data_IF_842734964328
#
_entry.id   IF_842734964328
#
_cell.length_a   1.000
_cell.length_b   1.000
_cell.length_c   1.000
_cell.angle_alpha   90.00
_cell.angle_beta   90.00
_cell.angle_gamma   90.00
#
_symmetry.space_group_name_H-M   'P 1'
#
loop_
_entity.id
_entity.type
_entity.pdbx_description
1 polymer ?
#
# COMPACT_ATOMS: atom_id res chain seq x y z
N UNK A 1 -6.91 -14.24 -2.63
CA UNK A 1 -5.85 -15.03 -1.29
C UNK A 1 -6.28 -16.73 -1.23
N UNK A 2 -8.37 -16.51 -1.22
CA UNK A 2 -8.40 -18.27 -1.15
C UNK A 2 -8.22 -19.08 -1.86
N UNK A 3 -8.20 -18.70 -3.22
CA UNK A 3 -7.79 -19.39 -4.50
C UNK A 3 -6.67 -20.23 -4.26
N UNK A 4 -5.40 -19.19 -3.46
CA UNK A 4 -3.94 -19.48 -3.39
C UNK A 4 -3.48 -20.05 -2.42
N UNK A 5 -4.84 -20.16 -1.40
CA UNK A 5 -4.40 -21.12 -0.39
C UNK A 5 -4.55 -22.64 -0.27
N UNK A 6 -6.11 -22.30 -0.91
CA UNK A 6 -6.80 -24.04 -1.55
C UNK A 6 -5.21 -24.94 -2.88
N UNK A 7 -5.09 -23.57 -3.73
CA UNK A 7 -3.72 -24.21 -4.30
C UNK A 7 -2.12 -25.10 -3.51
N UNK A 8 -1.82 -24.20 -2.65
CA UNK A 8 -0.72 -24.29 -1.40
C UNK A 8 -0.85 -25.11 -1.24
N UNK A 9 -2.25 -25.46 -0.48
CA UNK A 9 -2.59 -25.99 0.87
C UNK A 9 -2.38 -27.55 0.70
N UNK A 10 -2.12 -28.37 -0.54
CA UNK A 10 -2.50 -29.63 -1.21
C UNK A 10 -0.67 -29.86 -1.43
N UNK A 11 -0.17 -28.70 -1.26
CA UNK A 11 1.63 -29.03 -1.81
C UNK A 11 2.28 -29.09 -0.52
N UNK A 12 1.94 -28.06 0.13
CA UNK A 12 2.97 -26.90 1.36
C UNK A 12 3.26 -28.46 2.13
N UNK A 13 4.73 -27.78 2.31
CA UNK A 13 5.27 -28.92 3.64
C UNK A 13 6.02 -28.14 4.69
N UNK A 14 5.40 -28.71 5.50
CA UNK A 14 6.50 -28.03 7.10
C UNK A 14 7.60 -27.08 7.19
N UNK A 15 7.58 -25.60 7.21
CA UNK A 15 8.71 -25.16 7.05
C UNK A 15 9.05 -24.27 5.62
N UNK A 16 8.51 -24.68 4.90
CA UNK A 16 8.06 -24.48 3.53
C UNK A 16 8.19 -22.92 3.50
N UNK A 17 9.17 -21.91 3.25
CA UNK A 17 8.97 -20.43 3.37
C UNK A 17 7.94 -20.15 2.32
N UNK A 18 7.10 -19.67 2.28
CA UNK A 18 6.06 -18.38 1.51
C UNK A 18 6.63 -16.73 1.78
N UNK A 19 6.72 -16.48 0.63
CA UNK A 19 7.31 -14.94 0.34
C UNK A 19 5.98 -14.07 -0.67
N UNK A 20 5.34 -13.37 0.36
CA UNK A 20 4.59 -12.29 -0.46
C UNK A 20 5.29 -11.23 -0.51
N UNK A 21 4.82 -11.12 -2.11
CA UNK A 21 4.91 -9.38 -2.66
C UNK A 21 3.94 -8.79 -2.99
N UNK A 22 2.92 -9.39 -2.65
CA UNK A 22 1.76 -8.13 -3.27
C UNK A 22 1.51 -7.56 -1.87
N UNK A 23 0.98 -6.51 -2.64
CA UNK A 23 0.95 -5.30 -2.04
C UNK A 23 -0.63 -5.44 -1.37
N UNK A 24 -1.10 -5.96 -0.46
CA UNK A 24 -3.15 -5.46 0.05
C UNK A 24 -3.36 -5.96 1.56
N UNK A 25 -4.41 -5.70 2.27
CA UNK A 25 -5.09 -6.13 2.98
C UNK A 25 -6.19 -7.05 2.90
N UNK A 26 -6.80 -7.59 3.31
CA UNK A 26 -8.30 -8.42 3.66
C UNK A 26 -8.95 -8.24 4.53
N UNK A 27 -10.63 -8.26 4.76
CA UNK A 27 -11.34 -9.00 5.94
C UNK A 27 -11.54 -10.41 6.14
N UNK A 28 -11.01 -10.84 7.26
CA UNK A 28 -11.47 -12.41 8.06
C UNK A 28 -11.96 -12.22 8.98
N UNK A 29 -13.30 -12.91 8.91
CA UNK A 29 -14.50 -13.23 10.37
C UNK A 29 -14.65 -11.94 10.98
N UNK A 30 -14.92 -10.76 9.50
CA UNK A 30 -15.34 -9.42 9.73
C UNK A 30 -13.99 -8.25 10.61
N UNK A 31 -13.04 -8.49 10.31
CA UNK A 31 -11.91 -7.90 11.04
C UNK A 31 -10.86 -7.53 9.67
N UNK A 32 -10.32 -6.43 9.86
CA UNK A 32 -9.09 -6.20 9.04
C UNK A 32 -7.82 -7.29 9.22
N UNK A 33 -7.61 -7.74 8.26
CA UNK A 33 -5.88 -8.30 8.52
C UNK A 33 -5.23 -8.24 7.59
N UNK A 34 -3.87 -8.55 7.84
CA UNK A 34 -2.56 -8.54 6.90
C UNK A 34 -3.05 -9.71 5.74
N UNK A 35 -2.60 -9.80 5.01
CA UNK A 35 -2.54 -10.99 3.88
C UNK A 35 -1.82 -12.40 4.19
N UNK A 36 -0.88 -11.89 5.39
CA UNK A 36 0.23 -13.28 5.44
C UNK A 36 -0.59 -13.35 6.75
N UNK A 37 -1.91 -13.05 7.78
CA UNK A 37 -2.29 -13.58 8.78
C UNK A 37 -3.57 -14.24 8.13
N UNK A 38 -3.99 -13.36 6.93
CA UNK A 38 -4.72 -14.71 6.45
C UNK A 38 -4.97 -15.71 6.56
N UNK A 39 -3.25 -15.76 5.68
CA UNK A 39 -2.92 -17.17 4.59
C UNK A 39 -2.60 -18.08 5.82
N UNK A 40 -1.84 -17.56 7.00
CA UNK A 40 -1.50 -18.56 8.03
C UNK A 40 -3.14 -19.22 8.77
N UNK A 41 -4.02 -18.12 9.02
CA UNK A 41 -5.09 -18.88 9.11
C UNK A 41 -6.12 -19.66 8.54
N UNK A 42 -5.95 -19.75 7.19
CA UNK A 42 -6.75 -20.50 6.23
C UNK A 42 -5.65 -21.93 5.92
N UNK A 43 -4.63 -21.48 6.20
CA UNK A 43 -3.54 -22.80 6.07
C UNK A 43 -3.79 -23.59 6.99
N UNK A 44 -3.40 -23.03 8.75
CA UNK A 44 -3.99 -23.72 9.76
C UNK A 44 -5.62 -24.52 9.80
N UNK A 45 -6.66 -23.86 9.61
CA UNK A 45 -7.59 -24.43 9.50
C UNK A 45 -7.68 -25.80 8.41
N UNK A 46 -6.59 -25.58 7.35
CA UNK A 46 -6.16 -26.97 6.57
C UNK A 46 -5.51 -27.94 7.35
N UNK A 47 -4.96 -27.90 8.52
CA UNK A 47 -4.62 -28.70 9.35
C UNK A 47 -3.03 -28.43 9.42
N UNK A 48 -2.71 -27.87 8.48
CA UNK A 48 -0.96 -27.01 8.64
C UNK A 48 -0.44 -26.49 9.70
N UNK A 49 0.84 -26.69 10.15
CA UNK A 49 1.71 -26.42 11.41
C UNK A 49 2.57 -25.86 10.84
N UNK A 50 3.39 -25.14 11.89
CA UNK A 50 4.68 -24.12 11.44
C UNK A 50 5.02 -23.69 10.00
N UNK A 51 3.70 -22.90 9.44
CA UNK A 51 3.72 -22.14 8.21
C UNK A 51 4.55 -20.96 8.82
N UNK A 52 5.58 -20.96 7.84
CA UNK A 52 6.72 -19.57 7.75
C UNK A 52 6.54 -18.90 6.74
N UNK A 53 5.63 -17.48 6.94
CA UNK A 53 5.74 -16.64 6.01
C UNK A 53 6.22 -15.31 6.15
N UNK A 54 6.94 -14.44 4.97
CA UNK A 54 7.96 -13.49 5.25
C UNK A 54 6.65 -12.75 4.27
N UNK A 55 7.19 -11.22 4.15
CA UNK A 55 6.45 -10.14 3.57
C UNK A 55 7.95 -9.56 2.56
N UNK A 56 7.92 -9.24 1.86
CA UNK A 56 8.70 -8.03 0.95
C UNK A 56 8.33 -7.08 0.38
N UNK A 57 8.42 -5.69 1.09
CA UNK A 57 7.96 -3.98 0.42
C UNK A 57 9.26 -3.71 0.36
N UNK A 58 9.27 -2.26 -0.38
CA UNK A 58 9.44 -1.66 -0.59
C UNK A 58 9.39 -1.31 -1.97
N UNK A 59 10.24 0.49 -2.34
CA UNK A 59 10.68 1.07 -3.47
C UNK A 59 11.50 0.71 -4.43
N UNK A 60 10.00 -0.88 -5.34
CA UNK A 60 10.91 -1.38 -6.19
C UNK A 60 9.63 -1.48 -7.67
N UNK A 61 10.12 -0.70 -8.67
CA UNK A 61 9.29 -0.77 -9.43
C UNK A 61 10.56 -1.66 -10.40
N UNK A 62 9.77 -2.92 -11.15
CA UNK A 62 9.78 -3.78 -12.09
C UNK A 62 10.55 -3.36 -12.93
N UNK A 63 10.74 -1.82 -14.32
CA UNK A 63 11.76 -1.60 -14.99
C UNK A 63 13.05 -1.42 -14.30
N UNK A 64 13.15 -0.41 -13.06
CA UNK A 64 14.10 -0.12 -12.34
C UNK A 64 15.03 -1.37 -11.84
N UNK A 65 14.46 -2.71 -11.16
CA UNK A 65 15.25 -3.92 -11.03
C UNK A 65 15.56 -4.72 -12.36
N UNK A 66 14.70 -4.60 -13.72
CA UNK A 66 15.20 -5.09 -14.58
C UNK A 66 16.02 -4.47 -15.13
N UNK A 67 16.62 -3.51 -14.92
CA UNK A 67 17.73 -2.44 -15.35
C UNK A 67 19.00 -2.51 -14.32
N UNK A 68 18.77 -3.71 -13.18
CA UNK A 68 19.67 -3.68 -12.03
C UNK A 68 20.13 -2.20 -11.58
N UNK A 69 19.07 -1.22 -11.72
CA UNK A 69 18.93 -0.13 -10.82
C UNK A 69 18.86 -0.37 -9.34
N UNK A 70 19.94 0.51 -8.69
CA UNK A 70 20.17 -0.12 -7.03
C UNK A 70 18.87 0.33 -6.37
N UNK A 71 18.22 -0.77 -5.60
CA UNK A 71 16.99 -1.05 -5.24
C UNK A 71 17.11 -1.86 -3.71
N UNK A 72 16.45 -0.74 -3.12
CA UNK A 72 16.59 -0.90 -1.30
C UNK A 72 14.77 -1.60 -0.75
N UNK A 73 14.63 -2.84 -0.38
CA UNK A 73 13.27 -3.51 0.44
C UNK A 73 13.61 -3.90 1.68
N UNK A 74 12.45 -4.12 1.66
CA UNK A 74 12.57 -4.61 3.43
C UNK A 74 12.31 -6.09 3.42
N UNK A 75 12.76 -6.82 3.96
CA UNK A 75 12.30 -8.32 4.20
C UNK A 75 11.65 -8.52 6.07
N UNK A 76 10.31 -8.88 5.91
CA UNK A 76 9.27 -8.92 7.37
C UNK A 76 9.43 -10.10 7.64
N UNK A 77 9.65 -11.03 8.80
CA UNK A 77 9.00 -12.07 9.16
C UNK A 77 9.34 -12.25 10.52
N UNK A 78 8.35 -12.43 11.65
CA UNK A 78 8.12 -12.98 13.01
C UNK A 78 9.50 -13.71 13.24
N UNK A 79 10.09 -14.79 12.53
CA UNK A 79 11.01 -14.92 13.24
C UNK A 79 12.69 -14.69 12.13
N UNK A 80 13.10 -13.43 13.26
CA UNK A 80 14.17 -12.72 12.22
C UNK A 80 15.03 -13.59 11.59
N UNK A 81 15.50 -15.17 12.05
CA UNK A 81 16.45 -15.74 11.48
C UNK A 81 15.86 -16.34 10.08
N UNK A 82 14.61 -16.48 9.48
CA UNK A 82 14.09 -16.71 8.44
C UNK A 82 14.05 -15.41 7.51
N UNK A 83 13.70 -14.35 7.82
CA UNK A 83 14.23 -13.22 7.17
C UNK A 83 16.01 -12.94 6.84
N UNK A 84 16.81 -13.36 7.83
CA UNK A 84 18.31 -13.10 7.34
C UNK A 84 18.53 -14.21 6.12
N UNK A 85 17.89 -15.49 5.99
CA UNK A 85 18.18 -16.43 5.64
C UNK A 85 17.62 -16.01 3.89
N UNK A 86 16.57 -15.74 3.89
CA UNK A 86 15.89 -14.69 2.73
C UNK A 86 17.35 -13.43 2.24
N UNK A 87 17.41 -13.02 2.85
CA UNK A 87 18.31 -11.64 2.93
C UNK A 87 19.18 -12.49 2.04
N UNK A 88 19.93 -13.53 2.52
CA UNK A 88 21.61 -13.90 1.88
C UNK A 88 20.96 -14.87 0.78
N UNK A 89 19.77 -14.78 -0.02
CA UNK A 89 19.44 -15.82 -0.76
C UNK A 89 18.77 -14.89 -1.68
N UNK A 90 18.40 -13.98 -1.46
CA UNK A 90 17.56 -12.63 -2.58
C UNK A 90 18.71 -10.91 -3.09
N UNK A 91 19.55 -10.91 -1.92
CA UNK A 91 20.75 -9.76 -2.11
C UNK A 91 21.52 -9.86 -3.51
N UNK A 92 21.40 -8.81 -4.15
CA UNK A 92 22.66 -8.85 -4.60
C UNK A 92 23.11 -7.41 -4.50
N UNK A 93 24.47 -7.39 -5.88
CA UNK A 93 25.02 -6.00 -5.87
C UNK A 93 24.16 -4.83 -6.38
N UNK A 94 22.93 -5.09 -6.80
CA UNK A 94 22.08 -4.42 -7.15
C UNK A 94 20.16 -3.88 -6.44
N UNK A 95 20.40 -5.24 -5.59
CA UNK A 95 18.83 -5.43 -4.61
C UNK A 95 19.70 -5.66 -3.39
N UNK A 96 19.12 -4.84 -2.66
CA UNK A 96 19.66 -4.33 -1.12
C UNK A 96 18.16 -4.86 -0.03
N UNK A 97 18.39 -5.56 0.80
CA UNK A 97 17.34 -5.59 1.88
C UNK A 97 17.54 -5.52 3.06
N UNK A 98 16.61 -4.45 3.71
CA UNK A 98 16.68 -4.98 5.28
C UNK A 98 16.26 -5.69 5.54
N UNK A 99 16.03 -6.24 6.84
CA UNK A 99 15.04 -7.23 7.67
C UNK A 99 14.28 -6.35 8.78
N UNK A 100 13.01 -6.99 8.93
CA UNK A 100 12.19 -6.33 10.09
C UNK A 100 11.55 -7.72 10.91
N UNK A 101 11.47 -7.33 11.93
CA UNK A 101 10.00 -8.72 12.80
C UNK A 101 8.99 -8.17 12.67
N UNK A 102 8.54 -7.18 12.31
CA UNK A 102 7.07 -6.08 12.09
C UNK A 102 6.78 -7.01 10.98
N UNK A 103 6.03 -7.78 10.70
CA UNK A 103 5.86 -7.96 9.61
C UNK A 103 4.26 -7.21 9.54
N UNK A 104 3.46 -7.32 10.47
CA UNK A 104 1.98 -6.66 10.49
C UNK A 104 2.79 -5.16 9.94
N UNK A 105 3.28 -4.06 10.34
CA UNK A 105 3.73 -3.20 10.10
C UNK A 105 4.31 -2.89 8.55
N UNK A 106 5.04 -3.72 8.25
CA UNK A 106 5.74 -3.68 6.99
C UNK A 106 4.03 -4.20 5.83
N UNK A 107 3.27 -5.04 6.52
CA UNK A 107 2.40 -4.95 4.85
C UNK A 107 1.03 -4.26 4.94
N UNK A 108 0.78 -3.46 6.45
CA UNK A 108 0.22 -2.56 6.81
C UNK A 108 0.32 -1.27 5.55
N UNK A 109 1.29 -1.14 6.12
CA UNK A 109 2.44 0.77 5.51
C UNK A 109 2.57 0.36 3.72
N UNK A 110 2.77 -0.89 3.76
CA UNK A 110 2.95 -0.98 2.21
C UNK A 110 2.09 -1.29 1.69
N UNK A 111 0.46 -1.63 2.16
CA UNK A 111 -0.66 -1.53 1.43
C UNK A 111 -1.22 0.00 1.35
N UNK A 112 -1.42 0.52 2.52
CA UNK A 112 -1.81 1.57 2.73
C UNK A 112 -1.75 2.71 1.71
N UNK A 113 -0.14 2.97 1.42
CA UNK A 113 0.48 4.17 0.93
C UNK A 113 0.06 4.36 -0.17
N UNK A 114 -0.80 3.01 -0.79
CA UNK A 114 -1.11 3.35 -2.14
C UNK A 114 -2.48 4.47 -2.39
N UNK A 115 -3.50 4.13 -1.17
CA UNK A 115 -4.41 5.19 -0.86
C UNK A 115 -3.93 6.52 -0.93
N UNK A 116 -2.60 6.81 0.22
CA UNK A 116 -2.04 8.19 0.02
C UNK A 116 -1.30 8.68 -1.30
N UNK A 117 -0.84 7.61 -2.17
CA UNK A 117 -0.47 7.98 -3.42
C UNK A 117 -1.37 8.57 -4.57
N UNK A 118 -2.38 8.12 -3.94
CA UNK A 118 -3.49 9.09 -4.77
C UNK A 118 -3.90 10.51 -4.61
N UNK A 119 -3.90 10.40 -2.87
CA UNK A 119 -4.08 11.59 -2.20
C UNK A 119 -3.02 12.80 -2.71
N UNK A 120 -1.62 12.26 -2.73
CA UNK A 120 -0.15 13.39 -2.96
C UNK A 120 -0.91 13.33 -5.11
N UNK A 121 -1.38 12.12 -5.22
CA UNK A 121 -1.21 12.65 -6.87
C UNK A 121 -2.28 13.71 -7.31
N UNK A 122 -3.16 14.02 -6.47
CA UNK A 122 -4.27 14.54 -6.53
C UNK A 122 -3.92 16.35 -6.57
N UNK A 123 -2.86 16.44 -5.57
CA UNK A 123 -2.24 18.08 -5.76
C UNK A 123 -2.09 18.54 -6.92
N UNK A 124 -1.50 17.65 -8.08
CA UNK A 124 -1.23 17.98 -9.25
C UNK A 124 -2.53 18.72 -10.32
N UNK A 125 -3.33 17.98 -10.15
CA UNK A 125 -4.76 18.46 -10.68
C UNK A 125 -5.58 19.34 -10.01
N UNK A 126 -5.32 19.22 -8.86
CA UNK A 126 -5.90 20.74 -8.19
C UNK A 126 -5.02 21.95 -8.36
N UNK A 127 -4.25 21.69 -8.53
CA UNK A 127 -3.13 22.62 -9.48
C UNK A 127 -3.75 23.41 -10.72
N UNK A 128 -3.58 22.18 -11.23
CA UNK A 128 -4.14 22.40 -12.91
C UNK A 128 -5.04 23.22 -12.90
N UNK A 129 -5.93 22.96 -12.30
CA UNK A 129 -7.99 23.47 -12.36
C UNK A 129 -7.41 25.04 -11.37
N UNK A 130 -6.55 25.55 -10.86
CA UNK A 130 -6.37 26.75 -10.34
C UNK A 130 -5.60 27.93 -10.23
N UNK A 131 -4.55 26.94 -11.48
CA UNK A 131 -3.24 27.94 -11.63
C UNK A 131 -3.16 28.48 -13.20
N UNK A 132 -2.64 29.63 -13.27
CA UNK A 132 -2.22 30.46 -14.70
C UNK A 132 -1.60 28.95 -15.14
N UNK A 133 -1.37 28.64 -16.72
CA UNK A 133 -0.90 27.50 -17.66
C UNK A 133 0.52 27.66 -17.19
N UNK A 134 1.15 28.65 -16.97
CA UNK A 134 2.54 29.10 -16.80
C UNK A 134 3.50 28.31 -15.78
N UNK A 135 2.73 28.35 -14.79
CA UNK A 135 3.41 27.81 -13.84
C UNK A 135 2.67 26.40 -12.92
N UNK A 136 1.25 25.80 -13.72
CA UNK A 136 1.21 25.09 -13.14
C UNK A 136 1.50 23.67 -12.85
N UNK A 137 2.79 23.20 -13.52
CA UNK A 137 3.65 22.59 -12.83
C UNK A 137 4.50 22.74 -11.58
N UNK A 138 4.73 24.20 -11.38
CA UNK A 138 5.24 23.83 -9.75
C UNK A 138 4.42 23.87 -8.87
N UNK A 139 3.31 24.78 -8.82
CA UNK A 139 2.18 25.03 -7.83
C UNK A 139 1.67 23.72 -6.70
N UNK A 140 1.40 22.44 -7.40
CA UNK A 140 1.22 21.75 -6.54
C UNK A 140 2.35 20.90 -5.33
N UNK A 141 3.72 21.15 -5.37
CA UNK A 141 4.52 21.09 -4.82
C UNK A 141 4.40 21.20 -3.06
N UNK A 142 4.28 22.56 -3.01
CA UNK A 142 3.62 22.53 -1.68
C UNK A 142 2.44 21.86 -1.00
N UNK A 143 1.50 21.36 -1.98
CA UNK A 143 0.61 20.57 -1.42
C UNK A 143 0.77 19.53 -1.54
N UNK A 144 1.76 19.12 -2.29
CA UNK A 144 1.92 17.66 -2.35
C UNK A 144 2.47 17.22 -1.04
N UNK A 145 3.63 18.21 -0.93
CA UNK A 145 4.76 18.04 0.52
C UNK A 145 4.08 17.90 1.98
N UNK A 146 2.77 18.80 1.80
CA UNK A 146 1.88 18.94 3.16
C UNK A 146 1.06 17.50 3.37
N UNK A 147 0.63 17.44 2.02
CA UNK A 147 -0.16 15.88 1.74
C UNK A 147 0.53 14.53 2.13
N UNK A 148 2.21 14.79 1.61
CA UNK A 148 3.11 13.44 2.35
C UNK A 148 3.52 13.41 3.87
N UNK A 149 3.43 14.79 4.48
CA UNK A 149 3.69 14.66 6.03
C UNK A 149 2.20 14.63 6.69
N UNK A 150 1.28 14.81 6.18
CA UNK A 150 -0.18 14.38 6.43
C UNK A 150 -0.71 12.84 6.59
N UNK A 151 -0.26 12.03 5.59
CA UNK A 151 -0.15 10.71 5.02
C UNK A 151 0.43 9.96 5.97
N UNK A 152 1.37 10.14 6.32
CA UNK A 152 2.57 9.48 7.39
C UNK A 152 1.88 9.53 8.36
N UNK A 153 1.87 10.88 8.99
CA UNK A 153 1.11 10.83 10.22
C UNK A 153 -0.28 10.07 10.09
N UNK A 154 -0.78 9.71 9.50
CA UNK A 154 -2.76 8.90 9.67
C UNK A 154 -1.79 7.54 9.11
N UNK A 155 -0.80 7.32 8.79
CA UNK A 155 -0.23 5.90 8.12
C UNK A 155 0.37 5.05 9.44
N UNK A 156 0.66 6.20 10.46
CA UNK A 156 1.56 5.94 11.74
C UNK A 156 0.52 5.43 12.65
N UNK A 157 0.01 6.22 12.58
CA UNK A 157 -1.90 5.97 13.57
C UNK A 157 -2.44 4.28 12.92
N UNK A 158 -2.56 4.48 11.65
CA UNK A 158 -3.30 3.38 11.28
C UNK A 158 -2.39 2.05 11.53
N UNK A 159 -1.36 1.98 11.33
CA UNK A 159 -0.34 1.10 11.41
C UNK A 159 -0.30 0.51 13.11
N UNK A 160 -0.03 1.87 13.75
CA UNK A 160 -0.09 1.31 15.22
C UNK A 160 -1.82 0.68 15.87
N UNK A 161 -2.58 1.06 15.45
CA UNK A 161 -4.47 0.93 15.80
C UNK A 161 -4.27 -0.81 15.11
N UNK A 162 -3.42 -0.85 14.01
CA UNK A 162 -3.79 -2.47 13.85
C UNK A 162 -2.54 -3.60 14.35
N UNK A 163 -1.58 -2.84 15.24
CA UNK A 163 -0.41 -3.91 15.94
C UNK A 163 0.93 -3.63 15.09
N UNK A 164 1.01 -2.80 13.54
CA UNK A 164 2.68 -2.64 13.67
C UNK A 164 2.85 -1.63 14.57
N UNK A 165 4.48 -1.46 14.11
CA UNK A 165 5.37 -0.33 14.79
C UNK A 165 5.17 0.86 14.14
N UNK A 166 5.25 2.01 14.69
CA UNK A 166 5.11 3.50 13.73
C UNK A 166 6.46 3.62 13.19
N UNK A 167 7.78 2.88 13.71
CA UNK A 167 8.74 3.49 13.32
C UNK A 167 8.45 2.70 11.48
N UNK A 168 7.88 1.98 11.28
CA UNK A 168 8.17 0.65 10.34
C UNK A 168 7.36 1.47 9.02
N UNK A 169 6.47 2.72 9.47
CA UNK A 169 6.14 3.50 8.37
C UNK A 169 7.39 4.56 7.90
N UNK A 170 7.79 4.93 8.77
CA UNK A 170 9.42 5.71 8.25
C UNK A 170 10.04 4.96 7.27
N UNK A 171 10.01 3.73 7.23
CA UNK A 171 11.39 2.75 6.32
C UNK A 171 10.79 3.01 5.12
N UNK A 172 11.48 1.34 4.43
CA UNK A 172 11.30 1.88 2.84
C UNK A 172 10.13 0.87 2.36
N UNK A 173 8.79 0.25 3.40
CA UNK A 173 7.37 -0.34 3.26
C UNK A 173 6.25 1.07 3.52
N UNK A 174 6.62 1.80 4.07
CA UNK A 174 5.99 3.24 4.42
C UNK A 174 6.43 4.30 3.57
N UNK A 175 7.16 5.01 3.91
CA UNK A 175 8.07 6.59 3.08
C UNK A 175 8.22 6.24 1.84
N UNK A 176 9.60 5.07 2.15
CA UNK A 176 9.95 4.92 0.81
C UNK A 176 9.10 4.24 -0.36
N UNK A 177 8.39 3.83 -0.58
CA UNK A 177 7.15 3.72 -1.35
C UNK A 177 6.41 4.18 -1.79
N UNK A 178 6.04 5.17 -0.48
CA UNK A 178 5.17 5.81 -0.49
C UNK A 178 5.87 6.96 -1.91
N UNK A 179 6.71 7.80 -1.65
CA UNK A 179 7.43 8.53 -2.46
C UNK A 179 7.34 8.23 -3.82
N UNK A 180 8.16 6.97 -3.72
CA UNK A 180 7.73 6.11 -5.40
C UNK A 180 6.36 6.11 -6.24
N UNK A 181 5.38 5.54 -5.81
CA UNK A 181 4.47 5.97 -5.56
C UNK A 181 3.89 7.03 -6.39
N UNK A 182 3.92 7.95 -5.31
CA UNK A 182 3.63 9.55 -5.35
C UNK A 182 4.13 10.46 -6.71
N UNK A 183 5.26 10.08 -6.57
CA UNK A 183 5.66 10.72 -8.08
C UNK A 183 5.30 10.17 -9.52
N UNK A 184 5.18 9.27 -9.43
CA UNK A 184 4.87 8.60 -10.79
C UNK A 184 4.18 7.29 -10.76
N UNK A 185 3.34 6.81 -11.71
CA UNK A 185 2.52 5.42 -11.39
C UNK A 185 0.73 5.83 -11.69
N UNK A 186 0.42 4.67 -11.46
CA UNK A 186 -0.97 4.42 -11.41
C UNK A 186 -1.63 5.34 -10.92
N UNK A 187 -1.23 4.97 -9.22
CA UNK A 187 -2.22 5.59 -8.05
C UNK A 187 -2.04 6.76 -8.57
N UNK A 188 -0.53 7.55 -8.41
CA UNK A 188 -0.20 9.15 -8.51
C UNK A 188 -1.56 9.71 -9.47
N UNK A 189 -1.08 9.06 -10.81
CA UNK A 189 -1.97 9.38 -12.41
C UNK A 189 -3.61 9.46 -11.63
N UNK A 190 -4.29 8.52 -11.41
CA UNK A 190 -5.45 8.59 -10.96
C UNK A 190 -6.12 9.43 -9.63
N UNK A 191 -5.07 9.87 -8.99
CA UNK A 191 -5.76 10.98 -8.48
C UNK A 191 -5.61 12.65 -8.51
N UNK A 192 -4.43 12.19 -9.77
CA UNK A 192 -4.30 13.45 -10.68
C UNK A 192 -5.77 13.97 -10.92
N UNK A 193 -6.51 13.06 -11.71
CA UNK A 193 -7.79 12.84 -12.51
C UNK A 193 -8.94 12.96 -11.36
N UNK A 194 -8.79 12.53 -10.18
CA UNK A 194 -9.47 13.02 -9.01
C UNK A 194 -9.99 14.63 -8.98
N UNK A 195 -8.47 15.10 -8.50
CA UNK A 195 -8.09 16.15 -8.08
C UNK A 195 -8.31 17.33 -9.15
N UNK A 196 -9.04 16.98 -10.67
CA UNK A 196 -9.41 17.92 -11.97
C UNK A 196 -10.73 17.95 -11.79
N UNK A 197 -11.48 17.16 -10.59
CA UNK A 197 -12.54 17.12 -10.48
C UNK A 197 -13.63 15.77 -11.02
N UNK A 198 -12.82 14.67 -11.74
CA UNK A 198 -13.63 13.81 -12.11
C UNK A 198 -14.29 12.88 -11.08
N UNK A 199 -15.13 12.12 -11.62
CA UNK A 199 -15.57 11.42 -10.75
C UNK A 199 -14.34 9.60 -10.95
N UNK A 200 -14.88 8.93 -9.67
CA UNK A 200 -13.88 8.10 -10.13
C UNK A 200 -13.42 7.10 -10.69
N UNK A 201 -15.40 6.74 -10.80
CA UNK A 201 -15.73 5.84 -12.30
C UNK A 201 -15.71 6.34 -13.96
N UNK A 202 -15.71 7.65 -13.87
CA UNK A 202 -15.72 8.28 -15.32
C UNK A 202 -14.17 8.40 -15.26
N UNK A 203 -13.43 8.78 -14.43
CA UNK A 203 -11.47 9.08 -14.49
C UNK A 203 -11.59 7.27 -14.95
N UNK A 204 -11.79 6.05 -14.29
CA UNK A 204 -11.58 4.58 -14.55
C UNK A 204 -12.10 4.42 -15.80
N UNK A 205 -13.15 4.80 -16.36
CA UNK A 205 -13.79 4.60 -18.03
C UNK A 205 -12.83 5.45 -18.94
N UNK A 206 -12.86 6.44 -18.64
CA UNK A 206 -12.39 7.39 -19.83
C UNK A 206 -11.25 7.41 -20.43
N UNK A 207 -10.27 7.21 -18.91
CA UNK A 207 -8.62 7.45 -19.01
C UNK A 207 -7.53 5.92 -18.36
N UNK A 208 -8.37 5.50 -17.75
CA UNK A 208 -7.79 4.30 -16.96
C UNK A 208 -8.18 3.03 -17.25
N UNK A 209 -9.06 2.38 -18.52
CA UNK A 209 -10.53 1.46 -18.39
C UNK A 209 -9.60 -0.09 -17.65
N UNK A 210 -8.61 0.03 -18.97
CA UNK A 210 -7.46 -1.29 -18.70
C UNK A 210 -6.46 -1.11 -17.88
N UNK A 211 -6.54 -0.32 -17.13
CA UNK A 211 -5.30 -0.53 -16.21
C UNK A 211 -5.40 -0.60 -14.82
N UNK A 212 -4.89 -1.36 -14.19
CA UNK A 212 -4.98 -1.77 -12.48
C UNK A 212 -4.50 -0.32 -11.35
N UNK A 213 -5.48 0.38 -10.66
CA UNK A 213 -4.95 1.05 -9.95
C UNK A 213 -5.00 0.42 -8.45
N UNK A 214 -4.21 0.21 -7.73
CA UNK A 214 -3.93 -0.72 -6.68
C UNK A 214 -4.57 -0.53 -5.42
N UNK A 215 -4.56 0.98 -5.31
CA UNK A 215 -5.00 1.96 -4.10
C UNK A 215 -6.43 2.00 -4.11
N UNK A 216 -6.79 1.99 -5.64
CA UNK A 216 -8.40 2.13 -5.53
C UNK A 216 -9.01 0.74 -5.54
N UNK A 217 -8.68 -0.20 -6.03
CA UNK A 217 -8.71 -1.91 -5.90
C UNK A 217 -8.78 -2.10 -4.45
N UNK A 218 -8.00 -1.74 -3.58
CA UNK A 218 -7.55 -1.94 -2.02
C UNK A 218 -8.68 -1.24 -1.31
N UNK A 219 -9.01 -0.05 -1.50
CA UNK A 219 -10.28 1.08 -0.93
C UNK A 219 -11.59 0.49 -1.82
N UNK A 220 -11.80 -0.48 -2.29
CA UNK A 220 -13.17 -0.64 -2.55
C UNK A 220 -13.38 -2.08 -1.69
N UNK A 221 -12.32 -3.04 -1.80
CA UNK A 221 -11.91 -4.20 -0.64
C UNK A 221 -12.03 -4.02 1.09
N UNK A 222 -11.30 -2.96 1.48
CA UNK A 222 -11.72 -3.19 2.75
C UNK A 222 -11.94 -1.11 2.87
N UNK A 223 -12.16 -0.34 2.36
CA UNK A 223 -12.78 0.50 2.59
C UNK A 223 -14.48 0.77 3.17
N UNK A 224 -15.04 0.23 2.76
CA UNK A 224 -16.55 0.28 3.42
C UNK A 224 -15.99 -0.21 5.12
N UNK A 225 -15.32 -1.14 5.75
CA UNK A 225 -14.57 -1.42 7.18
C UNK A 225 -14.35 -0.48 7.63
N UNK A 226 -13.27 0.08 7.17
CA UNK A 226 -12.66 1.17 7.30
C UNK A 226 -13.26 2.51 8.20
N UNK A 227 -14.29 2.55 7.25
CA UNK A 227 -15.29 3.63 7.11
C UNK A 227 -16.09 3.10 8.07
N UNK A 228 -16.64 1.95 8.98
CA UNK A 228 -17.49 1.83 9.62
C UNK A 228 -16.23 1.69 10.92
N UNK A 229 -15.36 1.60 11.04
CA UNK A 229 -14.89 1.20 12.74
C UNK A 229 -13.92 2.10 13.48
N UNK A 230 -13.28 3.12 12.19
CA UNK A 230 -12.38 3.99 12.31
C UNK A 230 -12.76 5.66 12.42
N UNK A 231 -12.40 6.66 13.54
CA UNK A 231 -12.55 7.87 13.98
C UNK A 231 -12.47 8.44 12.67
N UNK A 232 -13.48 9.63 11.95
CA UNK A 232 -12.55 9.99 10.47
C UNK A 232 -11.55 11.30 11.12
N UNK A 233 -12.08 11.60 12.32
CA UNK A 233 -11.14 13.16 12.82
C UNK A 233 -9.55 12.46 12.83
N UNK A 234 -9.52 10.91 13.22
CA UNK A 234 -8.04 10.81 12.92
C UNK A 234 -7.62 10.34 11.76
N UNK A 235 -8.17 9.93 10.87
CA UNK A 235 -7.93 9.59 9.46
C UNK A 235 -8.53 10.87 8.21
N UNK A 236 -8.64 11.98 8.28
CA UNK A 236 -9.41 12.79 7.21
C UNK A 236 -9.02 12.42 5.31
N UNK A 237 -7.37 12.29 5.62
CA UNK A 237 -7.30 12.22 4.03
C UNK A 237 -7.46 10.65 4.13
N UNK A 238 -7.18 9.51 4.34
CA UNK A 238 -8.04 8.54 4.00
C UNK A 238 -9.59 8.26 4.25
N UNK A 239 -10.47 9.10 4.57
CA UNK A 239 -11.66 8.72 4.66
C UNK A 239 -12.44 9.83 3.34
N UNK A 240 -11.45 10.90 3.37
CA UNK A 240 -11.61 11.94 2.04
C UNK A 240 -11.35 10.80 0.30
N UNK A 241 -9.99 10.18 0.55
CA UNK A 241 -9.53 9.01 -0.46
C UNK A 241 -10.80 8.37 -0.53
N UNK A 242 -11.43 7.41 0.68
CA UNK A 242 -11.99 6.41 0.48
C UNK A 242 -13.55 6.49 0.43
N UNK A 243 -14.31 7.80 0.97
CA UNK A 243 -15.54 8.18 0.28
C UNK A 243 -15.79 8.59 -1.35
N UNK A 244 -14.06 9.16 -2.18
CA UNK A 244 -14.50 9.24 -3.15
C UNK A 244 -14.34 8.13 -4.24
N UNK A 245 -13.96 7.04 -3.51
CA UNK A 245 -13.85 5.68 -4.55
C UNK A 245 -14.65 5.05 -4.08
N UNK A 246 -15.48 4.48 -3.09
CA UNK A 246 -16.07 3.46 -2.39
C UNK A 246 -17.73 4.26 -2.31
N UNK A 247 -17.81 5.68 -2.46
CA UNK A 247 -19.16 6.12 -2.77
C UNK A 247 -19.38 7.18 -4.24
N UNK A 248 -17.91 7.07 -5.15
CA UNK A 248 -18.48 7.54 -5.93
C UNK A 248 -18.90 8.98 -6.17
N UNK A 249 -18.08 9.77 -5.10
CA UNK A 249 -18.21 11.44 -4.66
C UNK A 249 -16.90 11.89 -5.59
N UNK A 250 -16.92 13.35 -5.53
CA UNK A 250 -15.94 14.25 -5.87
C UNK A 250 -14.84 14.58 -4.89
N UNK A 251 -13.47 14.15 -5.18
CA UNK A 251 -12.79 14.34 -4.22
C UNK A 251 -12.61 15.85 -3.10
N UNK A 252 -12.75 15.60 -1.98
CA UNK A 252 -12.59 16.61 -1.44
C UNK A 252 -11.61 16.35 -0.30
N UNK A 253 -10.50 17.25 0.06
CA UNK A 253 -9.53 16.90 0.91
C UNK A 253 -9.86 17.56 1.88
N UNK A 254 -9.50 17.04 3.43
CA UNK A 254 -10.12 17.55 4.49
C UNK A 254 -8.71 17.60 5.28
N UNK A 255 -7.96 18.62 5.75
CA UNK A 255 -6.81 18.64 6.13
C UNK A 255 -6.59 18.52 7.71
#
# INVERSE_FOLDING_TARGET
>A
IEWFVQQISKKYKKGLPIILLTKGLSILDNELTTLSDKIRTLLSKDGHSEINISAIKGPCLAAGLANKMRTGTIIANQKVKEAQLLKGIISTNYYSTEISEDINGVELSGAIKNIYSMLIGASEGLSNSKAPKEIQSKFFLNTAASLIHRSISEMVEFVSHYGGKAETVYGLSGLGDLYVSAIGGRNSLMGKYLGEGYLYNDAKEKFMKNITVEGAQLAIEIGPKILQDLNPQHFPLMFSMLQTICENKKLEINW
#
